data_IF_419623059420
#
_entry.id   IF_419623059420
#
_cell.length_a   1.000
_cell.length_b   1.000
_cell.length_c   1.000
_cell.angle_alpha   90.00
_cell.angle_beta   90.00
_cell.angle_gamma   90.00
#
_symmetry.space_group_name_H-M   'P 1'
#
loop_
_entity.id
_entity.type
_entity.pdbx_description
1 polymer ?
#
# COMPACT_ATOMS: atom_id res chain seq x y z
N UNK A 1 0.65 -2.81 54.90
CA UNK A 1 0.82 -3.58 53.56
C UNK A 1 0.41 -2.50 52.51
N UNK A 2 1.23 -1.87 52.01
CA UNK A 2 1.40 -1.01 50.84
C UNK A 2 1.65 -1.63 49.89
N UNK A 3 0.54 -1.69 49.21
CA UNK A 3 -0.15 -2.04 47.19
C UNK A 3 0.79 -1.03 46.60
N UNK A 4 1.55 -1.52 45.77
CA UNK A 4 2.49 -0.49 45.01
C UNK A 4 1.75 -1.12 43.75
N UNK A 5 0.74 -0.42 42.73
CA UNK A 5 0.30 -0.38 41.56
C UNK A 5 1.63 0.06 40.63
N UNK A 6 2.15 -0.99 40.07
CA UNK A 6 2.51 -0.75 39.15
C UNK A 6 1.89 -0.28 38.43
N UNK A 7 1.25 1.06 37.36
CA UNK A 7 1.02 1.33 36.25
C UNK A 7 2.04 1.29 34.95
N UNK A 8 1.38 -0.10 34.12
CA UNK A 8 1.87 -0.27 33.27
C UNK A 8 1.70 0.94 32.36
N UNK A 9 2.67 2.23 32.06
CA UNK A 9 2.42 3.08 30.92
C UNK A 9 2.17 2.03 29.47
N UNK A 10 1.06 2.30 29.05
CA UNK A 10 1.12 2.01 27.77
C UNK A 10 2.14 2.50 26.90
N UNK A 11 2.71 1.49 26.10
CA UNK A 11 3.88 1.96 24.92
C UNK A 11 3.08 2.37 23.81
N UNK A 12 3.64 3.63 24.17
CA UNK A 12 2.47 4.39 22.49
C UNK A 12 2.87 3.14 21.24
N UNK A 13 1.55 3.23 20.66
CA UNK A 13 1.87 1.79 19.24
C UNK A 13 2.67 2.32 18.33
N UNK A 14 3.75 3.40 18.24
CA UNK A 14 4.14 4.12 18.07
C UNK A 14 5.91 3.28 17.41
N UNK A 15 6.14 2.52 18.77
CA UNK A 15 7.05 1.43 19.05
C UNK A 15 7.57 0.00 18.39
N UNK A 16 6.22 -0.32 18.36
CA UNK A 16 6.40 -1.56 17.53
C UNK A 16 6.38 -1.12 15.80
N UNK A 17 6.52 -0.55 15.06
CA UNK A 17 6.21 -0.40 13.59
C UNK A 17 7.40 -0.36 13.21
N UNK A 18 8.60 0.41 13.76
CA UNK A 18 9.75 0.14 13.42
C UNK A 18 10.37 -1.04 13.63
N UNK A 19 10.41 -2.11 12.75
CA UNK A 19 10.31 -3.91 12.98
C UNK A 19 12.05 -4.00 13.15
N UNK A 20 12.51 -2.92 11.51
CA UNK A 20 13.94 -3.00 11.90
C UNK A 20 14.49 -1.55 11.02
N UNK A 21 15.47 -0.87 11.14
CA UNK A 21 16.23 0.30 10.91
C UNK A 21 15.79 0.10 8.71
N UNK A 22 16.29 -1.55 8.89
CA UNK A 22 16.60 -1.95 7.26
C UNK A 22 15.66 -1.71 6.69
N UNK A 23 13.72 -2.24 7.66
CA UNK A 23 12.90 -2.11 6.47
C UNK A 23 12.37 -0.74 6.27
N UNK A 24 12.81 0.65 7.08
CA UNK A 24 12.65 1.58 7.40
C UNK A 24 13.22 2.55 6.08
N UNK A 25 14.44 1.92 6.04
CA UNK A 25 15.87 2.47 5.03
C UNK A 25 15.29 2.15 3.42
N UNK A 26 14.64 1.00 3.30
CA UNK A 26 13.97 0.43 2.03
C UNK A 26 12.90 0.63 1.92
N UNK A 27 11.99 1.28 2.43
CA UNK A 27 10.90 2.16 1.92
C UNK A 27 11.07 3.48 1.83
N UNK A 28 12.48 4.33 2.37
CA UNK A 28 12.78 5.53 1.96
C UNK A 28 13.54 5.07 0.44
N UNK A 29 14.80 4.67 0.03
CA UNK A 29 14.77 4.20 -1.26
C UNK A 29 13.95 4.09 -1.96
N UNK A 30 12.99 3.33 -1.93
CA UNK A 30 11.87 3.15 -2.42
C UNK A 30 10.97 4.30 -3.17
N UNK A 31 10.89 5.20 -2.20
CA UNK A 31 9.96 6.17 -2.28
C UNK A 31 11.10 7.17 -3.11
N UNK A 32 12.61 7.65 -3.08
CA UNK A 32 13.04 8.20 -3.26
C UNK A 32 13.61 8.05 -5.01
N UNK A 33 13.53 6.74 -5.20
CA UNK A 33 14.03 6.32 -6.48
C UNK A 33 12.99 6.27 -7.35
N UNK A 34 11.62 6.31 -7.29
CA UNK A 34 10.21 5.71 -8.15
C UNK A 34 10.41 6.78 -9.22
N UNK A 35 10.58 6.17 -10.30
CA UNK A 35 9.98 6.92 -11.62
C UNK A 35 8.44 7.20 -11.88
N UNK A 36 8.20 8.55 -11.14
CA UNK A 36 6.83 8.69 -11.08
C UNK A 36 5.99 8.51 -12.52
N UNK A 37 6.60 8.98 -13.26
CA UNK A 37 5.67 9.20 -14.74
C UNK A 37 5.67 7.17 -15.23
N UNK A 38 6.48 6.66 -14.69
CA UNK A 38 6.06 5.44 -15.35
C UNK A 38 4.72 4.76 -14.00
N UNK A 39 5.30 5.25 -13.06
CA UNK A 39 4.22 4.96 -12.07
C UNK A 39 2.67 4.84 -12.65
N UNK A 40 2.60 6.19 -12.30
CA UNK A 40 1.49 7.11 -12.29
C UNK A 40 0.96 7.37 -13.68
N UNK A 41 1.29 6.94 -14.77
CA UNK A 41 1.13 7.01 -16.53
C UNK A 41 -0.29 6.39 -17.08
N UNK A 42 -1.10 5.37 -15.91
CA UNK A 42 -1.70 4.84 -16.07
C UNK A 42 -2.72 4.88 -14.89
N UNK A 43 -2.59 5.92 -13.83
CA UNK A 43 -3.27 5.49 -12.44
C UNK A 43 -4.28 6.65 -12.29
N UNK A 44 -5.38 6.47 -11.70
CA UNK A 44 -6.46 6.93 -11.47
C UNK A 44 -6.55 9.04 -10.80
N UNK A 45 -5.15 8.96 -10.34
CA UNK A 45 -5.25 9.76 -9.73
C UNK A 45 -4.69 11.24 -10.20
N UNK A 46 -5.88 12.23 -9.83
CA UNK A 46 -5.19 13.51 -10.49
C UNK A 46 -4.23 14.09 -10.63
N UNK A 47 -3.90 15.16 -12.04
CA UNK A 47 -2.60 15.55 -12.01
C UNK A 47 -2.16 16.35 -10.71
N UNK A 48 -2.80 16.82 -9.69
CA UNK A 48 -2.72 17.62 -8.62
C UNK A 48 -1.66 16.69 -7.48
N UNK A 49 -2.68 15.29 -7.76
CA UNK A 49 -2.44 14.05 -6.51
C UNK A 49 -0.70 14.01 -7.46
N UNK A 50 -0.56 13.44 -8.44
CA UNK A 50 0.67 13.23 -8.94
C UNK A 50 1.90 14.42 -8.34
N UNK A 51 1.47 15.62 -8.76
CA UNK A 51 2.42 16.92 -8.54
C UNK A 51 3.35 17.03 -7.29
N UNK A 52 2.19 16.99 -6.12
CA UNK A 52 2.47 16.80 -4.96
C UNK A 52 3.56 15.78 -4.37
N UNK A 53 3.05 14.29 -4.78
CA UNK A 53 4.00 13.03 -4.51
C UNK A 53 5.54 13.15 -5.39
N UNK A 54 5.35 14.19 -6.34
CA UNK A 54 6.68 14.47 -7.14
C UNK A 54 7.48 15.37 -6.12
N UNK A 55 6.39 16.56 -5.94
CA UNK A 55 7.24 16.87 -4.68
C UNK A 55 8.05 16.81 -3.74
N UNK A 56 7.03 15.88 -2.89
CA UNK A 56 7.56 14.73 -1.59
C UNK A 56 9.10 14.16 -2.19
N UNK A 57 8.83 13.71 -3.43
CA UNK A 57 10.33 12.87 -3.53
C UNK A 57 11.43 13.49 -4.02
N UNK A 58 11.20 14.73 -4.76
CA UNK A 58 11.91 15.55 -4.62
C UNK A 58 12.41 16.19 -3.29
N UNK A 59 11.92 16.44 -2.38
CA UNK A 59 12.70 16.76 -1.18
C UNK A 59 13.16 15.56 -0.94
N UNK A 60 12.74 14.27 -0.39
CA UNK A 60 13.43 12.97 0.16
C UNK A 60 14.61 12.87 -0.84
N UNK A 61 14.71 13.21 -1.77
CA UNK A 61 15.81 12.58 -2.31
C UNK A 61 17.35 13.25 -2.41
N UNK A 62 16.90 15.14 -2.02
CA UNK A 62 17.43 16.29 -1.92
C UNK A 62 17.97 16.47 -0.69
N UNK A 63 17.23 15.89 0.68
CA UNK A 63 17.25 15.95 1.92
C UNK A 63 17.62 14.67 2.63
N UNK A 64 18.29 13.79 2.32
CA UNK A 64 18.06 12.86 3.08
C UNK A 64 17.75 12.27 4.40
N UNK A 65 17.91 13.52 5.28
CA UNK A 65 18.22 13.32 6.87
C UNK A 65 16.97 14.59 7.26
N UNK A 66 15.99 14.40 6.53
CA UNK A 66 14.47 14.78 6.79
C UNK A 66 14.02 13.93 7.85
N UNK A 67 13.37 15.29 8.48
CA UNK A 67 12.18 14.50 9.10
C UNK A 67 10.36 14.39 8.17
N UNK A 68 9.56 13.57 9.71
CA UNK A 68 8.18 13.84 9.07
C UNK A 68 7.21 15.31 9.49
N UNK A 69 8.69 15.96 10.25
CA UNK A 69 7.56 17.78 10.64
C UNK A 69 8.26 18.33 9.18
N UNK A 70 9.59 17.82 8.79
CA UNK A 70 9.98 18.64 7.07
C UNK A 70 8.91 17.92 6.20
N UNK A 71 8.09 17.14 6.12
CA UNK A 71 7.81 16.80 4.94
C UNK A 71 6.04 17.56 5.37
N UNK A 72 5.94 17.45 6.50
CA UNK A 72 4.19 18.18 7.00
C UNK A 72 4.90 19.76 6.46
N UNK A 73 5.79 20.41 6.53
CA UNK A 73 6.01 21.52 6.44
C UNK A 73 5.75 22.38 4.70
N UNK A 74 6.61 20.99 3.99
CA UNK A 74 6.30 21.17 2.56
C UNK A 74 5.42 21.32 2.17
N UNK A 75 4.15 20.56 2.84
CA UNK A 75 2.81 20.36 2.14
C UNK A 75 1.90 21.72 2.52
N UNK A 76 2.10 21.81 4.02
CA UNK A 76 1.26 23.36 4.60
C UNK A 76 1.80 23.93 5.02
N UNK A 77 2.25 25.16 4.07
CA UNK A 77 3.18 25.97 4.87
C UNK A 77 2.66 27.46 5.28
N UNK A 78 1.24 26.93 5.61
CA UNK A 78 0.39 27.55 6.17
C UNK A 78 -0.60 27.81 7.00
N UNK A 79 -1.07 25.88 7.19
CA UNK A 79 -1.83 26.02 8.31
C UNK A 79 -0.87 25.94 9.70
N UNK A 80 -1.32 26.40 10.65
CA UNK A 80 -1.09 27.83 11.90
C UNK A 80 -0.59 25.58 12.46
N UNK A 81 -0.09 26.14 13.20
CA UNK A 81 0.64 24.95 14.36
C UNK A 81 -0.34 25.13 15.05
N UNK A 82 -1.18 24.38 15.47
CA UNK A 82 -1.99 24.94 16.87
C UNK A 82 -0.99 24.03 17.96
N UNK A 83 -0.75 24.93 18.95
CA UNK A 83 0.05 24.61 20.15
C UNK A 83 0.32 23.66 20.82
N UNK A 84 1.39 23.51 20.80
CA UNK A 84 2.70 22.44 21.20
C UNK A 84 2.02 21.83 22.58
N UNK A 85 1.12 22.03 23.22
CA UNK A 85 1.05 21.46 24.88
C UNK A 85 -0.05 20.60 24.90
N UNK A 86 -0.65 19.98 23.62
CA UNK A 86 -1.41 18.35 23.49
C UNK A 86 -0.63 17.85 22.23
N UNK A 87 -0.41 16.85 23.02
CA UNK A 87 0.47 16.21 22.05
C UNK A 87 -0.82 15.55 20.67
N UNK A 88 -0.80 16.03 19.81
CA UNK A 88 -1.48 16.68 18.62
C UNK A 88 -1.03 15.52 17.68
N UNK A 89 -1.85 14.53 17.43
CA UNK A 89 -1.40 13.25 16.46
C UNK A 89 -1.31 13.82 15.43
N UNK A 90 -0.05 14.32 14.70
CA UNK A 90 0.21 14.96 12.88
C UNK A 90 -0.96 14.13 12.34
N UNK A 91 -1.37 14.69 11.62
CA UNK A 91 -2.60 13.75 10.61
C UNK A 91 -1.52 13.92 8.91
N UNK A 92 -0.39 12.77 9.28
CA UNK A 92 0.16 12.89 8.01
C UNK A 92 -0.26 12.61 6.30
N UNK A 93 -1.87 12.17 7.01
CA UNK A 93 -2.90 12.12 5.51
C UNK A 93 -3.03 13.12 4.91
N UNK A 94 -2.66 14.55 5.28
CA UNK A 94 -2.75 15.83 4.84
C UNK A 94 -1.99 16.06 3.71
N UNK A 95 -0.64 15.39 3.86
CA UNK A 95 0.62 15.75 2.91
C UNK A 95 0.38 14.93 1.55
N UNK A 96 -1.37 14.35 1.98
CA UNK A 96 -1.59 13.41 0.33
C UNK A 96 -2.89 14.94 -0.48
N UNK A 97 -2.45 15.25 -1.57
CA UNK A 97 -3.30 16.51 -1.86
C UNK A 97 -4.42 16.21 -1.47
N UNK A 98 -5.51 17.09 -1.58
CA UNK A 98 -6.59 17.12 -1.26
C UNK A 98 -8.13 16.66 -2.21
N UNK A 99 -7.52 15.37 -3.25
CA UNK A 99 -8.47 15.16 -4.03
C UNK A 99 -9.60 13.97 -2.56
N UNK A 100 -10.23 14.39 -2.09
CA UNK A 100 -10.87 13.99 -1.49
C UNK A 100 -11.15 12.93 -0.79
N UNK A 101 -10.60 11.64 -1.75
CA UNK A 101 -11.50 10.26 -1.56
C UNK A 101 -9.91 9.50 -1.29
N UNK A 102 -8.68 9.85 -1.88
CA UNK A 102 -7.94 9.09 -1.66
C UNK A 102 -7.34 7.27 -0.48
N UNK A 103 -7.96 8.01 0.93
CA UNK A 103 -7.70 7.30 1.55
C UNK A 103 -9.20 7.42 2.46
N UNK A 104 -9.89 6.29 3.09
CA UNK A 104 -10.91 6.33 3.91
C UNK A 104 -10.26 6.45 5.21
N UNK A 105 -11.37 6.64 6.18
CA UNK A 105 -10.50 7.05 7.86
C UNK A 105 -9.75 6.36 8.37
N UNK A 106 -10.12 5.01 7.92
CA UNK A 106 -9.04 3.57 8.58
C UNK A 106 -7.59 3.95 8.01
N UNK A 107 -7.66 3.92 6.85
CA UNK A 107 -6.21 3.62 5.81
C UNK A 107 -5.46 5.18 6.79
N UNK A 108 -6.35 6.49 6.90
CA UNK A 108 -5.76 7.77 7.27
C UNK A 108 -4.86 6.93 8.68
N UNK A 109 -5.86 6.71 9.42
CA UNK A 109 -4.96 5.94 10.84
C UNK A 109 -3.79 5.29 10.38
N UNK A 110 -3.39 4.04 9.80
CA UNK A 110 -2.59 3.64 9.18
C UNK A 110 -1.73 4.00 8.90
N UNK A 111 -2.11 5.16 7.87
CA UNK A 111 -0.88 6.05 7.10
C UNK A 111 -0.48 7.15 7.86
N UNK A 112 -0.95 7.51 9.16
CA UNK A 112 -0.53 8.34 10.28
C UNK A 112 0.37 7.52 11.29
N UNK A 113 0.37 6.19 10.90
CA UNK A 113 1.03 5.38 12.00
C UNK A 113 2.64 5.25 11.35
N UNK A 114 2.90 5.34 10.51
CA UNK A 114 4.10 5.67 9.32
C UNK A 114 4.05 6.07 8.03
N UNK A 115 3.80 7.66 7.88
CA UNK A 115 3.57 8.02 6.81
C UNK A 115 4.88 7.61 5.48
N UNK A 116 6.24 7.05 5.64
CA UNK A 116 7.01 6.85 4.62
C UNK A 116 6.37 5.55 4.36
N UNK A 117 6.17 4.75 5.14
CA UNK A 117 5.30 3.00 4.66
C UNK A 117 3.88 3.73 4.06
N UNK A 118 3.18 4.87 4.39
CA UNK A 118 1.87 4.79 4.09
C UNK A 118 2.23 5.23 2.18
N UNK A 119 3.19 6.50 2.04
CA UNK A 119 3.44 6.67 0.40
C UNK A 119 3.88 5.89 -0.48
N UNK A 120 4.88 4.66 0.57
CA UNK A 120 5.53 3.77 -0.32
C UNK A 120 4.35 2.64 -0.86
N UNK A 121 3.28 2.32 0.36
CA UNK A 121 2.06 1.41 -0.26
C UNK A 121 0.94 2.08 -0.96
N UNK A 122 0.89 3.26 -1.16
CA UNK A 122 -0.19 4.13 -2.40
C UNK A 122 0.89 4.00 -3.74
N UNK A 123 2.31 4.51 -3.98
CA UNK A 123 2.93 4.45 -5.24
C UNK A 123 2.95 2.99 -5.38
N UNK A 124 2.75 1.77 -4.67
CA UNK A 124 2.44 0.76 -5.25
C UNK A 124 1.16 -0.24 -5.55
N UNK A 125 0.40 0.95 -5.23
CA UNK A 125 -1.00 0.88 -5.44
C UNK A 125 -0.66 1.29 -6.83
N UNK A 126 -0.85 2.46 -7.28
CA UNK A 126 -0.70 3.00 -8.55
C UNK A 126 -0.04 1.63 -9.75
N UNK A 127 1.07 1.50 -8.99
CA UNK A 127 2.15 0.21 -10.06
C UNK A 127 1.08 -1.11 -10.14
N UNK A 128 0.38 -1.50 -9.32
CA UNK A 128 0.09 -2.86 -9.39
C UNK A 128 -1.23 -2.15 -10.06
N UNK A 129 -2.10 -1.17 -10.42
CA UNK A 129 -3.32 -1.07 -11.17
C UNK A 129 -2.68 -0.75 -12.24
N UNK A 130 -1.32 -0.25 -12.75
CA UNK A 130 -1.05 -0.23 -14.06
C UNK A 130 -0.54 -1.10 -14.82
N UNK A 131 -0.24 -2.64 -13.29
CA UNK A 131 0.43 -4.30 -14.42
C UNK A 131 -1.15 -4.46 -14.67
N UNK A 132 -1.93 -4.40 -14.00
CA UNK A 132 -3.47 -4.81 -13.91
C UNK A 132 -3.83 -4.54 -15.32
N UNK A 133 -4.09 -3.35 -15.65
CA UNK A 133 -4.57 -2.43 -16.73
C UNK A 133 -3.49 -3.25 -18.01
N UNK A 134 -2.51 -3.29 -17.70
CA UNK A 134 -1.57 -3.70 -18.95
C UNK A 134 -1.75 -5.17 -19.24
N UNK A 135 -2.38 -5.93 -18.61
CA UNK A 135 -1.94 -7.60 -18.76
C UNK A 135 -3.32 -7.74 -18.68
N UNK A 136 -4.24 -6.97 -18.22
CA UNK A 136 -5.70 -7.74 -18.26
C UNK A 136 -6.87 -6.86 -18.82
N UNK A 137 -6.08 -5.65 -19.05
CA UNK A 137 -7.07 -5.00 -19.79
C UNK A 137 -7.66 -4.26 -18.52
N UNK A 138 -9.17 -3.26 -18.91
CA UNK A 138 -9.96 -2.74 -18.51
C UNK A 138 -11.23 -3.57 -18.13
N UNK A 139 -12.21 -3.67 -16.74
CA UNK A 139 -13.21 -4.10 -16.60
C UNK A 139 -12.77 -5.73 -16.16
N UNK A 140 -11.94 -5.03 -15.09
CA UNK A 140 -11.15 -6.71 -14.41
C UNK A 140 -11.65 -6.86 -12.93
N UNK A 141 -12.73 -6.01 -12.56
CA UNK A 141 -13.35 -6.67 -11.22
C UNK A 141 -13.74 -8.27 -10.93
N UNK A 142 -13.39 -8.77 -10.31
CA UNK A 142 -13.88 -10.11 -9.44
C UNK A 142 -13.05 -10.97 -10.26
N UNK A 143 -12.34 -10.44 -10.96
CA UNK A 143 -11.99 -11.21 -12.19
C UNK A 143 -10.51 -12.27 -12.12
N UNK A 144 -9.37 -12.36 -13.21
CA UNK A 144 -8.15 -12.91 -12.59
C UNK A 144 -7.53 -11.50 -12.98
N UNK A 145 -7.62 -9.98 -13.24
CA UNK A 145 -7.23 -9.12 -13.40
C UNK A 145 -7.01 -8.47 -12.25
N UNK A 146 -8.78 -8.62 -11.24
CA UNK A 146 -8.68 -7.85 -10.19
C UNK A 146 -7.53 -9.02 -8.79
N UNK A 147 -8.17 -10.17 -9.03
CA UNK A 147 -7.30 -10.93 -8.07
C UNK A 147 -5.98 -10.87 -8.05
N UNK A 148 -4.90 -10.76 -9.33
CA UNK A 148 -3.69 -9.86 -9.62
C UNK A 148 -3.39 -8.98 -9.27
N UNK A 149 -3.89 -8.04 -9.13
CA UNK A 149 -3.72 -6.71 -8.61
C UNK A 149 -3.88 -6.12 -6.96
N UNK A 150 -4.69 -6.92 -6.30
CA UNK A 150 -4.93 -7.12 -4.47
C UNK A 150 -3.73 -8.30 -4.38
N UNK A 151 -3.09 -8.84 -5.29
CA UNK A 151 -2.14 -9.95 -4.87
C UNK A 151 -0.61 -9.04 -4.81
N UNK A 152 -0.44 -8.53 -6.14
CA UNK A 152 0.88 -7.65 -6.12
C UNK A 152 0.87 -6.61 -5.85
N UNK A 153 -0.54 -5.56 -5.36
CA UNK A 153 0.03 -4.92 -4.30
C UNK A 153 0.34 -4.82 -3.32
N UNK A 154 0.10 -5.92 -2.44
CA UNK A 154 -0.05 -6.55 -1.09
C UNK A 154 1.79 -7.29 -1.10
N UNK A 155 2.41 -7.53 -2.02
CA UNK A 155 3.25 -8.35 -2.07
C UNK A 155 4.47 -7.63 -2.24
N UNK A 156 4.20 -6.41 -3.08
CA UNK A 156 5.22 -5.02 -3.13
C UNK A 156 4.84 -4.44 -1.82
N UNK A 157 3.83 -4.27 -1.13
CA UNK A 157 3.89 -3.74 0.08
C UNK A 157 4.62 -4.04 0.94
N UNK A 158 4.53 -5.52 1.24
CA UNK A 158 5.47 -6.96 2.01
C UNK A 158 6.91 -6.24 1.67
N UNK A 159 7.15 -6.20 0.55
CA UNK A 159 8.55 -6.15 0.40
C UNK A 159 9.11 -4.63 0.71
N UNK A 160 8.70 -3.78 0.31
CA UNK A 160 9.04 -2.51 0.71
C UNK A 160 8.40 -1.34 2.06
N UNK A 161 7.86 -2.59 2.69
CA UNK A 161 7.52 -1.83 4.48
C UNK A 161 7.72 -3.23 5.27
N UNK A 162 6.58 -3.63 5.72
CA UNK A 162 6.41 -4.61 6.78
C UNK A 162 5.43 -5.36 5.85
N UNK A 163 5.12 -6.96 6.55
CA UNK A 163 4.06 -7.28 6.36
C UNK A 163 2.73 -7.07 7.21
N UNK A 164 3.46 -6.51 8.60
CA UNK A 164 2.41 -5.84 9.44
C UNK A 164 1.80 -4.91 8.97
N UNK A 165 2.58 -4.18 8.69
CA UNK A 165 2.05 -2.52 8.44
C UNK A 165 1.30 -2.74 6.91
N UNK A 166 1.41 -3.98 6.04
CA UNK A 166 0.93 -4.21 4.54
C UNK A 166 -0.51 -4.61 5.25
N UNK A 167 -0.36 -5.70 6.07
CA UNK A 167 -2.06 -6.45 6.47
C UNK A 167 -2.34 -5.25 6.77
N UNK A 168 -2.06 -4.46 8.00
CA UNK A 168 -3.00 -3.64 8.29
C UNK A 168 -3.43 -2.59 7.40
N UNK A 169 -2.53 -1.80 6.49
CA UNK A 169 -3.18 -0.80 5.34
C UNK A 169 -4.11 -1.52 4.60
N UNK A 170 -3.91 -2.89 3.99
CA UNK A 170 -4.93 -3.48 2.96
C UNK A 170 -6.48 -4.05 3.80
N UNK A 171 -6.01 -4.10 5.28
CA UNK A 171 -7.11 -4.63 6.03
C UNK A 171 -8.18 -3.18 6.05
N UNK A 172 -7.60 -2.38 6.81
CA UNK A 172 -8.36 -0.85 6.08
C UNK A 172 -9.40 -0.46 4.92
N UNK A 173 -8.34 -0.76 3.67
CA UNK A 173 -9.06 -0.51 2.79
C UNK A 173 -10.35 -1.15 2.45
N UNK A 174 -10.19 -2.27 2.88
CA UNK A 174 -11.11 -3.48 2.66
C UNK A 174 -12.29 -3.11 3.67
N UNK A 175 -12.33 -3.22 4.85
CA UNK A 175 -13.00 -2.86 5.88
C UNK A 175 -13.66 -1.24 6.32
N UNK A 176 -12.89 -0.28 5.65
CA UNK A 176 -13.23 1.06 5.58
C UNK A 176 -14.09 1.63 4.42
N UNK A 177 -14.58 0.75 3.71
CA UNK A 177 -16.05 0.97 2.39
C UNK A 177 -16.84 1.50 2.94
N UNK A 178 -18.07 2.02 2.72
CA UNK A 178 -19.43 2.41 3.92
C UNK A 178 -19.79 0.98 3.26
N UNK A 179 -19.58 0.28 2.15
CA UNK A 179 -20.07 -1.01 1.71
C UNK A 179 -19.97 -2.32 2.06
N UNK A 180 -18.59 -1.86 3.10
CA UNK A 180 -18.13 -3.05 3.73
C UNK A 180 -19.39 -3.89 4.32
N UNK A 181 -18.90 -5.05 3.84
CA UNK A 181 -19.91 -6.68 4.23
C UNK A 181 -18.73 -7.55 4.32
N UNK A 182 -18.39 -7.99 5.57
CA UNK A 182 -17.85 -9.24 5.74
C UNK A 182 -18.05 -10.34 5.15
N UNK A 183 -19.42 -10.99 5.03
CA UNK A 183 -20.19 -11.89 4.63
C UNK A 183 -19.88 -12.10 2.88
N UNK A 184 -19.82 -10.83 2.24
CA UNK A 184 -19.61 -10.49 0.85
C UNK A 184 -18.29 -11.70 0.08
N UNK A 185 -18.84 -12.39 -1.29
CA UNK A 185 -18.10 -13.21 -2.01
C UNK A 185 -16.72 -11.96 -2.52
N UNK A 186 -16.94 -10.81 -2.48
CA UNK A 186 -16.26 -9.69 -3.10
C UNK A 186 -15.16 -9.28 -1.90
N UNK A 187 -15.63 -9.21 -1.04
CA UNK A 187 -14.58 -8.78 0.35
C UNK A 187 -13.58 -10.32 0.63
N UNK A 188 -14.15 -11.40 0.31
CA UNK A 188 -13.57 -12.68 0.71
C UNK A 188 -12.47 -13.35 0.02
N UNK A 189 -12.58 -12.77 -1.19
CA UNK A 189 -11.87 -12.56 -2.24
C UNK A 189 -10.68 -11.78 -2.59
N UNK A 190 -11.24 -10.32 -1.94
CA UNK A 190 -9.87 -9.61 -2.18
C UNK A 190 -8.80 -9.77 -0.45
N UNK A 191 -9.72 -9.77 0.48
CA UNK A 191 -8.71 -10.35 1.53
C UNK A 191 -7.98 -11.88 1.27
N UNK A 192 -8.27 -12.26 0.90
CA UNK A 192 -7.36 -13.63 -0.08
C UNK A 192 -6.32 -13.99 -0.48
N UNK A 193 -6.75 -12.71 -1.63
CA UNK A 193 -5.73 -12.68 -2.48
C UNK A 193 -4.73 -11.54 -1.82
N UNK A 194 -5.14 -10.65 -0.90
CA UNK A 194 -4.21 -9.70 -0.26
C UNK A 194 -3.42 -10.47 0.27
N UNK A 195 -3.63 -11.95 1.50
CA UNK A 195 -2.86 -12.60 2.19
C UNK A 195 -2.33 -13.23 1.31
N UNK A 196 -2.63 -13.87 0.07
CA UNK A 196 -1.86 -14.58 -1.11
C UNK A 196 -0.62 -13.98 -1.48
N UNK A 197 -1.20 -12.85 -1.89
CA UNK A 197 0.63 -11.59 -2.53
C UNK A 197 0.86 -11.41 -1.49
N UNK A 198 0.98 -11.25 0.47
CA UNK A 198 1.78 -11.08 1.14
C UNK A 198 2.66 -12.30 1.00
N UNK A 199 2.33 -13.67 1.51
CA UNK A 199 2.54 -15.15 1.68
C UNK A 199 3.61 -15.50 0.38
N UNK A 200 3.47 -14.78 -0.71
CA UNK A 200 3.74 -15.18 -2.01
C UNK A 200 5.32 -14.67 -2.07
N UNK A 201 5.16 -13.41 -1.94
CA UNK A 201 6.82 -12.36 -1.95
C UNK A 201 7.69 -13.04 -1.04
N UNK A 202 7.57 -13.49 0.29
CA UNK A 202 8.37 -14.12 1.45
C UNK A 202 9.17 -15.30 0.49
N UNK A 203 8.48 -16.04 -0.62
CA UNK A 203 9.11 -17.42 -0.83
C UNK A 203 9.89 -17.22 -2.71
N UNK A 204 10.13 -15.82 -2.66
CA UNK A 204 10.61 -15.19 -3.60
C UNK A 204 12.15 -15.05 -3.53
N UNK A 205 12.46 -15.84 -4.70
CA UNK A 205 14.15 -15.11 -4.34
C UNK A 205 14.54 -14.21 -5.22
N UNK A 206 14.42 -12.81 -4.61
CA UNK A 206 14.65 -11.58 -4.94
C UNK A 206 15.95 -11.17 -4.66
N UNK A 207 16.68 -10.33 -5.65
CA UNK A 207 18.32 -10.18 -5.44
C UNK A 207 18.50 -8.89 -4.39
N UNK A 208 19.12 -9.33 -3.87
CA UNK A 208 19.38 -8.08 -2.48
C UNK A 208 19.68 -6.81 -2.77
N UNK A 209 20.24 -6.48 -3.79
CA UNK A 209 21.08 -5.15 -4.26
C UNK A 209 21.07 -5.44 -5.79
N UNK A 210 19.49 -4.86 -6.41
CA UNK A 210 19.39 -4.51 -7.53
C UNK A 210 20.18 -3.55 -8.32
N UNK A 211 20.45 -3.71 -9.95
CA UNK A 211 20.96 -2.20 -10.27
C UNK A 211 20.25 -1.19 -10.46
N UNK A 212 18.62 -1.19 -10.48
CA UNK A 212 17.47 0.32 -9.82
C UNK A 212 16.65 -0.43 -9.58
N UNK A 213 16.05 0.29 -8.84
CA UNK A 213 15.31 0.15 -8.20
C UNK A 213 13.58 -0.51 -8.62
N UNK A 214 14.29 -0.44 -9.91
CA UNK A 214 12.45 -1.41 -10.70
C UNK A 214 12.69 -2.83 -11.13
N UNK A 215 13.82 -2.89 -10.85
CA UNK A 215 13.96 -4.53 -10.86
C UNK A 215 13.05 -5.20 -10.13
N UNK A 216 12.69 -4.75 -8.86
CA UNK A 216 12.55 -5.70 -8.05
C UNK A 216 10.90 -5.76 -8.21
N UNK A 217 9.75 -4.72 -8.13
CA UNK A 217 8.80 -4.60 -9.02
C UNK A 217 8.35 -4.91 -9.70
N UNK A 218 9.53 -5.05 -11.00
CA UNK A 218 9.06 -5.98 -11.99
C UNK A 218 9.08 -7.59 -11.60
N UNK A 219 10.24 -7.82 -11.27
CA UNK A 219 10.21 -9.34 -11.03
C UNK A 219 9.03 -9.47 -9.76
N UNK A 220 8.55 -9.44 -9.18
CA UNK A 220 7.64 -9.79 -8.41
C UNK A 220 6.20 -9.64 -9.10
N UNK A 221 6.11 -8.05 -9.84
CA UNK A 221 4.54 -8.49 -11.06
C UNK A 221 4.81 -10.00 -11.79
N UNK A 222 5.71 -10.13 -12.28
CA UNK A 222 5.67 -11.06 -13.49
C UNK A 222 5.41 -12.66 -12.64
N UNK A 223 6.06 -12.65 -11.18
CA UNK A 223 6.10 -14.12 -10.12
C UNK A 223 4.30 -14.04 -9.97
N UNK A 224 3.80 -12.71 -9.61
CA UNK A 224 2.43 -12.53 -9.00
C UNK A 224 1.21 -13.45 -10.15
N UNK A 225 1.94 -12.43 -11.70
CA UNK A 225 1.31 -12.87 -13.04
C UNK A 225 0.96 -14.66 -13.33
N UNK A 226 2.65 -15.01 -12.95
CA UNK A 226 2.47 -16.61 -13.12
C UNK A 226 1.25 -17.27 -12.23
N UNK A 227 1.69 -16.68 -10.47
CA UNK A 227 1.29 -17.27 -9.97
C UNK A 227 -0.31 -17.33 -10.11
N UNK A 228 -0.88 -16.05 -10.35
CA UNK A 228 -2.60 -16.02 -11.03
C UNK A 228 -2.81 -17.21 -12.22
N UNK A 229 -1.72 -17.38 -13.16
CA UNK A 229 -2.30 -18.16 -14.72
C UNK A 229 -2.14 -19.44 -13.47
N UNK A 230 -1.51 -19.95 -11.99
CA UNK A 230 -1.33 -21.26 -11.93
C UNK A 230 -2.47 -21.48 -10.81
N UNK A 231 -3.50 -20.19 -11.43
CA UNK A 231 -4.53 -21.16 -9.91
C UNK A 231 -4.45 -20.68 -8.52
N UNK A 232 -3.15 -19.83 -8.37
CA UNK A 232 -3.04 -19.51 -6.88
C UNK A 232 -3.46 -18.39 -6.23
N UNK A 233 -4.35 -17.62 -6.66
CA UNK A 233 -4.99 -16.80 -6.72
C UNK A 233 -6.68 -16.81 -6.78
N UNK A 234 -7.58 -16.23 -6.33
CA UNK A 234 -8.95 -16.59 -6.50
C UNK A 234 -9.68 -15.18 -7.14
N UNK A 235 -11.22 -15.63 -7.75
CA UNK A 235 -11.70 -14.78 -8.38
C UNK A 235 -13.85 -15.46 -8.66
N UNK A 236 -14.41 -14.41 -8.56
CA UNK A 236 -15.78 -15.17 -8.89
C UNK A 236 -16.27 -14.80 -9.78
N UNK A 237 -16.03 -14.18 -10.80
CA UNK A 237 -16.46 -14.06 -12.31
C UNK A 237 -15.18 -14.64 -13.27
N UNK A 238 -16.31 -15.32 -14.43
CA UNK A 238 -14.95 -15.74 -15.26
C UNK A 238 -15.66 -16.24 -16.38
N UNK A 239 -15.52 -16.00 -17.41
CA UNK A 239 -15.94 -15.61 -18.88
C UNK A 239 -17.64 -15.18 -18.71
N UNK A 240 -17.56 -13.81 -17.30
CA UNK A 240 -18.72 -12.85 -17.54
C UNK A 240 -19.69 -13.42 -16.56
N UNK A 241 -19.69 -14.80 -16.12
CA UNK A 241 -20.49 -15.29 -15.18
C UNK A 241 -19.98 -15.08 -13.84
N UNK A 242 -20.95 -14.74 -12.94
CA UNK A 242 -20.71 -14.79 -11.60
C UNK A 242 -21.32 -15.79 -10.90
N UNK A 243 -19.89 -16.19 -9.88
CA UNK A 243 -20.39 -17.49 -9.32
C UNK A 243 -20.74 -17.15 -7.56
N UNK A 244 -21.55 -17.78 -7.05
CA UNK A 244 -21.60 -17.63 -5.49
C UNK A 244 -20.34 -18.39 -4.78
N UNK A 245 -19.47 -18.55 -5.06
CA UNK A 245 -18.09 -19.35 -4.58
C UNK A 245 -17.09 -18.42 -5.08
N UNK A 246 -15.73 -18.79 -4.36
CA UNK A 246 -14.95 -18.18 -5.23
C UNK A 246 -13.97 -19.88 -5.85
N UNK A 247 -13.11 -19.19 -7.09
CA UNK A 247 -13.04 -19.94 -8.06
C UNK A 247 -11.17 -19.81 -7.83
N UNK A 248 -10.49 -21.11 -8.50
CA UNK A 248 -9.58 -20.24 -9.04
C UNK A 248 -9.01 -19.13 -10.20
N UNK A 249 -8.13 -18.54 -10.25
CA UNK A 249 -7.64 -17.75 -11.20
C UNK A 249 -7.13 -19.27 -12.39
N UNK A 250 -6.71 -18.65 -13.84
CA UNK A 250 -6.31 -19.52 -14.25
C UNK A 250 -5.44 -18.58 -15.36
N UNK A 251 -4.92 -18.89 -16.79
CA UNK A 251 -4.67 -17.90 -18.03
C UNK A 251 -4.98 -17.60 -18.69
N UNK A 252 -6.23 -17.09 -18.57
CA UNK A 252 -7.05 -16.19 -19.63
C UNK A 252 -6.65 -15.01 -19.01
N UNK A 253 -6.19 -13.99 -20.23
CA UNK A 253 -6.13 -12.96 -20.04
C UNK A 253 -7.45 -11.91 -20.17
N UNK A 254 -8.34 -12.28 -20.67
CA UNK A 254 -9.58 -11.36 -21.35
C UNK A 254 -10.64 -12.24 -19.85
N UNK A 255 -11.81 -11.58 -19.73
CA UNK A 255 -12.89 -11.76 -19.30
C UNK A 255 -13.94 -12.71 -19.90
#
# INVERSE_FOLDING_TARGET
MIAIFFSIAAVPAYAEEYSSQTEYTKAKDFVANINFDFFFSSSDLGEDVIADLKNIQDYITSHRDYTMDDLCDLVEPAKTRVNANHATKYDYSSLLPTSKDVLNAKEKEVFNSNPIYGLSVLLQASYANSQEKGRFGSNTWATNGDAFRHALWNALGTQFTSESYMRRFATAHETGSSDYDPNSIDTKMDLRNNATGRSLVKSMDLPSNPPNGMVIPYLISNNIATATKNGKLVRFVVAGVQYSTLRATNSATTN
#
